data_IF_025053139367
#
_entry.id   IF_025053139367
#
_cell.length_a   1.000
_cell.length_b   1.000
_cell.length_c   1.000
_cell.angle_alpha   90.00
_cell.angle_beta   90.00
_cell.angle_gamma   90.00
#
_symmetry.space_group_name_H-M   'P 1'
#
loop_
_entity.id
_entity.type
_entity.pdbx_description
1 polymer ?
#
# COMPACT_ATOMS: atom_id res chain seq x y z
N UNK A 1 -18.60 12.36 10.15
CA UNK A 1 -18.35 11.04 9.72
C UNK A 1 -19.42 9.88 11.11
N UNK A 2 -20.01 8.98 10.83
CA UNK A 2 -20.20 8.06 11.90
C UNK A 2 -20.68 6.68 11.68
N UNK A 3 -20.36 5.89 12.69
CA UNK A 3 -19.65 4.93 12.43
C UNK A 3 -20.46 3.70 12.99
N UNK A 4 -20.75 2.87 12.86
CA UNK A 4 -21.59 2.24 13.20
C UNK A 4 -21.07 0.42 13.39
N UNK A 5 -21.07 -0.31 14.62
CA UNK A 5 -20.39 -1.62 15.00
C UNK A 5 -21.05 -2.55 15.40
N UNK A 6 -20.57 -3.97 15.13
CA UNK A 6 -21.51 -4.92 15.87
C UNK A 6 -21.12 -5.24 16.87
N UNK A 7 -21.91 -6.42 17.68
CA UNK A 7 -21.75 -6.60 19.16
C UNK A 7 -19.92 -7.35 19.10
N UNK A 8 -19.49 -7.62 18.46
CA UNK A 8 -17.85 -8.25 18.42
C UNK A 8 -17.16 -6.42 18.39
N UNK A 9 -17.56 -5.10 17.91
CA UNK A 9 -16.50 -3.90 18.34
C UNK A 9 -16.14 -3.58 16.54
N UNK A 10 -16.47 -4.50 15.99
CA UNK A 10 -16.31 -4.91 14.48
C UNK A 10 -16.82 -3.13 13.63
N UNK A 11 -16.28 -2.45 12.95
CA UNK A 11 -16.82 -1.35 11.81
C UNK A 11 -17.95 -1.88 10.87
N UNK A 12 -19.06 -2.20 11.01
CA UNK A 12 -20.11 -2.57 9.54
C UNK A 12 -20.60 -1.49 9.11
N UNK A 13 -19.88 -0.23 9.24
CA UNK A 13 -20.48 1.08 8.60
C UNK A 13 -20.23 2.22 8.84
N UNK A 14 -19.31 2.93 7.85
CA UNK A 14 -18.98 4.14 7.68
C UNK A 14 -19.59 5.11 6.75
N UNK A 15 -20.55 6.73 7.60
CA UNK A 15 -21.08 7.35 6.74
C UNK A 15 -20.11 8.83 6.70
N UNK A 16 -19.90 9.23 5.51
CA UNK A 16 -19.04 10.47 5.76
C UNK A 16 -20.95 11.65 5.34
N UNK A 17 -20.88 12.79 6.11
CA UNK A 17 -21.79 13.59 5.96
C UNK A 17 -21.30 15.06 5.15
N UNK A 18 -21.94 15.34 4.78
CA UNK A 18 -21.36 17.28 4.55
C UNK A 18 -21.77 18.77 5.15
N UNK A 19 -21.80 19.26 5.65
CA UNK A 19 -21.69 20.16 6.54
C UNK A 19 -23.16 20.66 6.81
N UNK A 20 -24.42 19.79 6.09
CA UNK A 20 -25.70 19.72 6.45
C UNK A 20 -25.92 18.40 7.06
N UNK A 21 -25.63 17.73 7.34
CA UNK A 21 -25.84 16.50 7.63
C UNK A 21 -26.42 15.48 6.67
N UNK A 22 -26.61 15.84 5.40
CA UNK A 22 -26.72 15.05 4.35
C UNK A 22 -25.89 13.94 3.99
N UNK A 23 -26.09 13.05 3.71
CA UNK A 23 -24.91 11.66 3.73
C UNK A 23 -24.46 11.78 2.26
N UNK A 24 -23.32 11.59 2.23
CA UNK A 24 -21.93 12.24 1.07
C UNK A 24 -21.81 10.51 0.33
N UNK A 25 -21.46 10.19 1.01
CA UNK A 25 -20.79 8.57 0.91
C UNK A 25 -21.82 7.29 1.95
N UNK A 26 -22.01 6.04 2.08
CA UNK A 26 -21.65 5.33 2.89
C UNK A 26 -20.33 4.17 2.86
N UNK A 27 -20.19 3.97 3.37
CA UNK A 27 -18.89 2.31 3.51
C UNK A 27 -19.64 1.15 4.20
N UNK A 28 -20.12 -0.12 3.84
CA UNK A 28 -20.61 -0.50 4.37
C UNK A 28 -19.29 -2.07 4.95
N UNK A 29 -18.82 -2.97 5.79
CA UNK A 29 -18.15 -3.87 5.93
C UNK A 29 -18.91 -4.97 6.23
N UNK A 30 -18.41 -6.18 5.69
CA UNK A 30 -19.30 -7.48 5.97
C UNK A 30 -17.66 -8.81 6.49
N UNK A 31 -18.10 -9.37 7.57
CA UNK A 31 -16.80 -9.86 8.24
C UNK A 31 -17.12 -11.36 7.84
N UNK A 32 -16.50 -12.45 7.55
CA UNK A 32 -16.31 -13.92 7.60
C UNK A 32 -16.42 -14.52 9.42
N UNK A 33 -17.16 -15.62 9.12
CA UNK A 33 -17.31 -16.41 10.44
C UNK A 33 -15.67 -16.36 11.73
N UNK A 34 -14.62 -15.81 10.58
CA UNK A 34 -13.46 -16.28 11.49
C UNK A 34 -12.97 -14.73 11.83
N UNK A 35 -14.01 -13.70 11.54
CA UNK A 35 -13.86 -12.17 11.76
C UNK A 35 -12.81 -11.34 10.98
N UNK A 36 -12.86 -11.84 9.71
CA UNK A 36 -11.80 -11.21 8.68
C UNK A 36 -12.81 -10.22 7.64
N UNK A 37 -12.45 -9.10 7.43
CA UNK A 37 -13.71 -8.57 6.40
C UNK A 37 -13.00 -8.92 5.09
N UNK A 38 -14.74 -9.61 4.60
CA UNK A 38 -14.25 -10.70 3.33
C UNK A 38 -15.38 -9.89 2.13
N UNK A 39 -15.98 -8.51 2.62
CA UNK A 39 -16.54 -7.49 1.54
C UNK A 39 -16.66 -6.20 2.41
N UNK A 40 -16.58 -5.27 1.38
CA UNK A 40 -16.92 -3.79 1.88
C UNK A 40 -17.73 -3.39 0.18
N UNK A 41 -18.38 -2.49 0.45
CA UNK A 41 -19.65 -2.18 -0.42
C UNK A 41 -19.79 -0.33 0.24
N UNK A 42 -19.21 -0.21 -0.94
CA UNK A 42 -19.36 1.85 -0.97
C UNK A 42 -20.24 2.25 -1.83
N UNK A 43 -21.44 3.33 -1.74
CA UNK A 43 -22.17 4.10 -2.64
C UNK A 43 -22.11 5.63 -1.99
N UNK A 44 -22.56 6.04 -2.88
CA UNK A 44 -22.82 7.51 -2.55
C UNK A 44 -24.01 7.93 -1.87
N UNK A 45 -24.14 9.16 -1.84
CA UNK A 45 -25.45 9.25 -1.09
C UNK A 45 -26.81 9.59 -1.65
N UNK A 46 -26.56 9.63 -3.48
CA UNK A 46 -27.77 9.39 -4.19
C UNK A 46 -28.24 8.39 -4.66
N UNK A 47 -27.43 7.32 -3.53
CA UNK A 47 -27.86 5.35 -3.76
C UNK A 47 -26.82 4.88 -5.21
N UNK A 48 -26.16 5.70 -5.77
CA UNK A 48 -25.21 5.47 -6.82
C UNK A 48 -23.79 4.38 -6.52
N UNK A 49 -23.96 2.98 -6.89
CA UNK A 49 -22.61 2.85 -6.35
C UNK A 49 -21.56 3.43 -6.79
N UNK A 50 -20.31 3.04 -6.06
CA UNK A 50 -18.97 3.51 -6.38
C UNK A 50 -18.30 2.45 -5.92
N UNK A 51 -18.15 1.39 -5.44
CA UNK A 51 -18.00 -0.40 -5.97
C UNK A 51 -17.70 -1.35 -5.11
N UNK A 52 -17.23 -2.27 -5.21
CA UNK A 52 -17.48 -3.30 -4.22
C UNK A 52 -16.43 -3.90 -4.25
N UNK A 53 -15.75 -4.32 -2.87
CA UNK A 53 -14.46 -4.83 -2.56
C UNK A 53 -14.71 -6.58 -2.24
N UNK A 54 -13.86 -7.67 -2.69
CA UNK A 54 -14.34 -8.71 -2.07
C UNK A 54 -12.56 -9.23 -1.82
N UNK A 55 -12.79 -9.82 -0.15
CA UNK A 55 -11.43 -10.54 0.06
C UNK A 55 -11.64 -11.76 0.46
N UNK A 56 -10.41 -12.30 0.12
CA UNK A 56 -10.28 -13.99 0.49
C UNK A 56 -8.85 -13.83 1.51
N UNK A 57 -9.35 -14.68 2.30
CA UNK A 57 -8.10 -14.35 3.15
C UNK A 57 -7.15 -16.74 3.68
N UNK A 58 -6.15 -16.92 3.46
CA UNK A 58 -5.92 -17.94 4.37
C UNK A 58 -5.92 -18.35 5.77
N UNK A 59 -5.66 -19.38 6.40
CA UNK A 59 -5.65 -20.14 7.78
C UNK A 59 -5.00 -19.20 8.81
N UNK A 60 -4.16 -18.68 8.53
CA UNK A 60 -3.45 -17.54 9.07
C UNK A 60 -4.05 -15.97 9.41
N UNK A 61 -5.33 -15.61 8.66
CA UNK A 61 -6.19 -14.70 8.32
C UNK A 61 -5.25 -13.64 7.69
N UNK A 62 -4.09 -13.98 6.63
CA UNK A 62 -3.80 -13.17 6.00
C UNK A 62 -4.62 -12.88 4.88
N UNK A 63 -4.70 -11.34 4.22
CA UNK A 63 -5.19 -11.18 3.15
C UNK A 63 -4.46 -12.15 1.95
N UNK A 64 -5.38 -12.86 0.92
CA UNK A 64 -4.62 -13.56 0.05
C UNK A 64 -4.91 -12.88 -1.62
N UNK A 65 -6.20 -12.24 -1.59
CA UNK A 65 -6.78 -12.14 -2.62
C UNK A 65 -7.82 -10.65 -2.26
N UNK A 66 -7.43 -9.84 -3.13
CA UNK A 66 -8.87 -8.62 -3.12
C UNK A 66 -9.39 -8.71 -4.47
N UNK A 67 -10.48 -8.36 -4.64
CA UNK A 67 -11.38 -8.38 -6.24
C UNK A 67 -12.01 -6.54 -5.88
N UNK A 68 -11.87 -5.85 -6.88
CA UNK A 68 -12.66 -4.80 -6.89
C UNK A 68 -13.78 -4.61 -7.96
N UNK A 69 -14.79 -4.36 -7.79
CA UNK A 69 -15.69 -4.14 -8.78
C UNK A 69 -16.27 -2.58 -9.47
N UNK A 70 -16.53 -2.23 -10.49
CA UNK A 70 -17.13 -1.44 -10.84
C UNK A 70 -18.55 -2.09 -11.45
N UNK A 71 -19.61 -2.18 -10.49
CA UNK A 71 -21.00 -2.44 -10.98
C UNK A 71 -20.84 -4.29 -10.84
N UNK A 72 -21.24 -4.66 -12.17
CA UNK A 72 -20.72 -6.37 -12.18
C UNK A 72 -19.70 -6.70 -12.50
N UNK A 73 -18.52 -5.74 -13.32
CA UNK A 73 -17.64 -6.22 -13.52
C UNK A 73 -16.23 -6.06 -12.32
N UNK A 74 -15.26 -6.88 -12.43
CA UNK A 74 -14.18 -6.61 -11.89
C UNK A 74 -12.83 -6.10 -12.93
N UNK A 75 -12.45 -5.02 -12.12
CA UNK A 75 -11.78 -3.74 -12.77
C UNK A 75 -10.54 -4.10 -12.21
N UNK A 76 -10.22 -4.33 -10.92
CA UNK A 76 -8.91 -4.62 -10.15
C UNK A 76 -8.75 -5.94 -9.33
N UNK A 77 -7.72 -6.90 -9.14
CA UNK A 77 -7.18 -7.64 -8.53
C UNK A 77 -6.13 -7.59 -7.61
N UNK A 78 -5.90 -7.62 -6.46
CA UNK A 78 -4.49 -7.82 -5.84
C UNK A 78 -4.49 -9.50 -5.33
N UNK A 79 -3.07 -9.75 -5.72
CA UNK A 79 -2.61 -11.14 -5.50
C UNK A 79 -1.87 -11.10 -4.36
N UNK A 80 -0.96 -11.37 -2.63
CA UNK A 80 -0.47 -11.48 -1.58
C UNK A 80 -0.31 -12.95 -1.79
N UNK A 81 1.28 -13.13 -1.63
CA UNK A 81 2.18 -14.51 -1.04
C UNK A 81 2.89 -14.07 -0.15
N UNK A 82 2.76 -15.00 1.07
CA UNK A 82 3.42 -14.76 2.33
C UNK A 82 4.30 -16.21 2.25
N UNK A 83 5.50 -16.02 2.82
CA UNK A 83 6.82 -17.28 3.26
C UNK A 83 6.38 -18.02 4.49
N UNK A 84 6.71 -18.71 4.67
CA UNK A 84 6.41 -19.79 5.77
C UNK A 84 7.10 -19.17 7.28
N UNK A 85 7.34 -18.00 7.31
CA UNK A 85 7.67 -17.08 8.46
C UNK A 85 6.03 -16.00 8.90
N UNK A 86 5.39 -15.96 7.48
CA UNK A 86 4.28 -15.10 7.51
C UNK A 86 4.97 -13.62 6.82
N UNK A 87 5.68 -13.70 6.15
CA UNK A 87 6.03 -12.16 6.16
C UNK A 87 5.57 -12.37 4.30
N UNK A 88 5.03 -10.91 3.30
CA UNK A 88 4.73 -10.54 2.77
C UNK A 88 5.84 -10.54 1.53
N UNK A 89 6.02 -12.27 0.64
CA UNK A 89 7.20 -12.07 -0.31
C UNK A 89 6.75 -11.10 -1.53
N UNK A 90 5.78 -11.52 -1.50
CA UNK A 90 4.95 -10.91 -3.33
C UNK A 90 3.43 -10.44 -3.14
N UNK A 91 3.92 -9.36 -3.57
CA UNK A 91 2.58 -8.35 -4.31
C UNK A 91 2.02 -8.38 -5.39
N UNK A 92 0.97 -8.69 -6.23
CA UNK A 92 0.60 -8.25 -7.31
C UNK A 92 -0.23 -7.73 -7.78
N UNK A 93 -0.47 -6.70 -8.18
CA UNK A 93 -1.57 -5.79 -8.87
C UNK A 93 -1.96 -5.83 -10.63
N UNK A 94 -3.33 -6.52 -10.65
CA UNK A 94 -3.95 -6.58 -11.78
C UNK A 94 -5.07 -5.44 -11.99
N UNK A 95 -5.01 -4.95 -13.13
CA UNK A 95 -6.30 -4.13 -13.68
C UNK A 95 -6.85 -4.56 -15.33
N UNK A 96 -7.83 -4.70 -15.84
CA UNK A 96 -9.00 -4.89 -16.92
C UNK A 96 -9.29 -3.42 -17.66
N UNK A 97 -8.83 -2.54 -16.44
CA UNK A 97 -9.16 -1.09 -18.07
C UNK A 97 -8.14 -0.37 -18.29
N UNK A 98 -8.18 0.69 -19.14
CA UNK A 98 -7.52 1.45 -19.41
C UNK A 98 -8.38 3.07 -19.54
N UNK A 99 -7.84 4.03 -19.76
CA UNK A 99 -7.86 5.14 -19.89
C UNK A 99 -7.86 5.51 -21.60
N UNK A 100 -9.17 5.83 -22.39
CA UNK A 100 -8.91 6.22 -23.71
C UNK A 100 -8.36 7.79 -23.87
N UNK A 101 -8.00 8.12 -24.65
CA UNK A 101 -8.01 9.27 -25.42
C UNK A 101 -8.95 11.10 -24.80
N UNK A 102 -9.97 10.36 -24.48
CA UNK A 102 -10.91 11.41 -23.25
C UNK A 102 -10.89 11.07 -22.35
N UNK A 103 -9.80 10.54 -21.63
CA UNK A 103 -9.93 10.54 -19.82
C UNK A 103 -10.32 9.70 -19.73
N UNK A 104 -11.67 9.04 -20.31
CA UNK A 104 -12.61 7.75 -19.79
C UNK A 104 -12.13 6.38 -19.66
N UNK A 105 -12.58 5.86 -18.58
CA UNK A 105 -12.34 4.70 -18.56
C UNK A 105 -13.47 3.28 -19.23
N UNK A 106 -12.38 2.69 -19.82
CA UNK A 106 -12.45 1.44 -20.33
C UNK A 106 -12.63 0.15 -19.94
N UNK A 107 -13.78 -0.43 -19.17
CA UNK A 107 -13.27 -1.39 -18.73
C UNK A 107 -12.72 -2.86 -19.87
N UNK A 108 -11.68 -3.52 -20.30
CA UNK A 108 -11.75 -4.97 -21.39
C UNK A 108 -11.88 -6.10 -20.63
N UNK A 109 -12.89 -7.12 -21.26
CA UNK A 109 -13.54 -7.85 -20.93
C UNK A 109 -12.54 -8.69 -20.56
N UNK A 110 -12.01 -9.78 -19.56
CA UNK A 110 -11.74 -10.86 -19.74
C UNK A 110 -10.24 -11.04 -19.41
N UNK A 111 -9.81 -9.85 -19.64
CA UNK A 111 -8.05 -9.38 -19.35
C UNK A 111 -7.82 -8.63 -18.52
N UNK A 112 -6.64 -9.25 -17.62
CA UNK A 112 -6.17 -8.09 -17.01
C UNK A 112 -4.59 -8.48 -16.95
N UNK A 113 -4.30 -7.52 -18.02
CA UNK A 113 -3.12 -7.09 -19.11
C UNK A 113 -2.12 -6.24 -18.49
N UNK A 114 -2.65 -5.31 -17.95
CA UNK A 114 -2.11 -4.03 -17.00
C UNK A 114 -1.69 -4.15 -15.68
N UNK A 115 -0.86 -3.95 -15.26
CA UNK A 115 -0.04 -4.26 -13.65
C UNK A 115 0.74 -3.97 -13.64
N UNK A 116 1.43 -4.33 -12.09
CA UNK A 116 2.52 -4.53 -11.50
C UNK A 116 2.53 -5.76 -11.00
N UNK A 117 4.04 -6.51 -10.41
CA UNK A 117 4.37 -7.22 -9.89
C UNK A 117 5.33 -6.71 -8.28
N UNK A 118 5.28 -6.99 -7.48
CA UNK A 118 6.18 -6.49 -6.15
C UNK A 118 6.94 -7.75 -5.68
N UNK A 119 8.10 -8.13 -5.88
CA UNK A 119 8.67 -8.80 -5.05
C UNK A 119 8.99 -8.45 -4.00
N UNK A 120 9.15 -8.87 -2.66
CA UNK A 120 10.00 -8.45 -1.36
C UNK A 120 11.12 -9.50 -0.81
N UNK A 121 12.59 -8.79 -0.95
CA UNK A 121 13.45 -9.84 -0.37
C UNK A 121 13.72 -9.30 1.13
N UNK A 122 13.91 -10.41 2.08
CA UNK A 122 14.71 -9.89 3.28
C UNK A 122 16.08 -10.16 3.53
N UNK A 123 16.52 -9.75 4.83
CA UNK A 123 17.56 -10.09 4.90
C UNK A 123 17.86 -11.12 6.22
N UNK A 124 18.63 -11.44 6.73
CA UNK A 124 18.90 -12.67 7.85
C UNK A 124 18.23 -12.02 8.90
N UNK A 125 17.92 -10.58 9.25
CA UNK A 125 17.39 -10.04 10.51
C UNK A 125 15.79 -10.04 10.18
N UNK A 126 15.41 -10.58 9.04
CA UNK A 126 13.79 -10.24 8.74
C UNK A 126 13.68 -8.50 8.67
N UNK A 127 14.61 -7.73 7.70
CA UNK A 127 14.15 -6.42 7.61
C UNK A 127 14.03 -6.80 6.04
N UNK A 128 13.41 -5.62 5.45
CA UNK A 128 12.99 -5.63 3.23
C UNK A 128 14.52 -5.22 3.55
N UNK A 129 14.96 -5.77 2.52
CA UNK A 129 16.65 -6.21 1.56
C UNK A 129 16.08 -5.45 0.53
N UNK A 130 15.07 -5.46 -0.37
CA UNK A 130 15.12 -4.87 -1.97
C UNK A 130 13.33 -5.36 -1.71
N UNK A 131 12.78 -4.52 -3.12
CA UNK A 131 11.53 -4.46 -3.71
C UNK A 131 11.88 -4.56 -5.07
N UNK A 132 11.45 -5.46 -5.57
CA UNK A 132 11.77 -5.52 -6.97
C UNK A 132 10.23 -5.10 -7.92
N UNK A 133 10.37 -4.34 -8.69
CA UNK A 133 9.25 -3.84 -9.68
C UNK A 133 8.96 -4.63 -10.77
N UNK A 134 8.38 -5.50 -11.00
CA UNK A 134 8.30 -6.00 -12.71
C UNK A 134 6.46 -6.23 -13.16
N UNK A 135 6.36 -5.73 -14.68
CA UNK A 135 5.25 -5.75 -15.27
C UNK A 135 4.70 -7.28 -14.70
N UNK A 136 3.33 -7.31 -15.35
CA UNK A 136 2.78 -8.61 -15.46
C UNK A 136 3.45 -9.59 -16.11
N UNK A 137 4.54 -9.16 -17.55
CA UNK A 137 5.57 -10.36 -18.16
C UNK A 137 6.33 -10.63 -17.62
N UNK A 138 6.71 -10.00 -15.91
CA UNK A 138 8.25 -10.08 -15.41
C UNK A 138 9.05 -9.44 -16.08
N UNK A 139 8.84 -8.29 -17.07
CA UNK A 139 9.89 -7.44 -17.37
C UNK A 139 9.88 -6.58 -16.31
N UNK A 140 11.42 -6.54 -15.50
CA UNK A 140 11.84 -5.53 -14.66
C UNK A 140 11.89 -4.54 -14.95
N UNK A 141 11.01 -3.24 -14.01
CA UNK A 141 10.31 -1.88 -14.16
C UNK A 141 11.03 -0.91 -13.37
N UNK A 142 11.77 -1.77 -11.97
CA UNK A 142 12.85 -0.98 -11.35
C UNK A 142 12.94 -1.93 -10.27
N UNK A 143 13.81 -1.36 -8.73
CA UNK A 143 13.88 -1.99 -7.50
C UNK A 143 14.30 -0.95 -6.63
N UNK A 144 13.85 -1.13 -5.30
CA UNK A 144 14.57 -0.28 -4.46
C UNK A 144 14.80 -1.26 -3.41
N UNK A 145 16.40 -0.58 -2.88
CA UNK A 145 17.39 -1.47 -1.98
C UNK A 145 17.53 -0.66 -0.66
N UNK A 146 17.27 -0.95 0.50
CA UNK A 146 16.48 -0.94 1.80
C UNK A 146 17.90 -0.96 2.80
N UNK A 147 18.54 0.06 3.66
CA UNK A 147 19.31 -0.24 4.68
C UNK A 147 18.95 0.26 6.06
N UNK A 148 19.28 -0.31 6.89
CA UNK A 148 19.22 -0.05 8.23
C UNK A 148 20.14 0.32 9.33
N UNK A 149 20.16 1.01 10.31
CA UNK A 149 20.90 1.35 11.08
C UNK A 149 20.94 0.01 11.83
N UNK A 150 21.54 -0.12 13.45
CA UNK A 150 21.66 -1.06 14.67
C UNK A 150 20.69 -0.74 14.93
N UNK A 151 19.72 -0.12 15.36
CA UNK A 151 18.10 0.27 15.79
C UNK A 151 17.51 -0.55 15.13
N UNK A 152 17.81 -0.81 13.86
CA UNK A 152 16.36 -1.19 13.32
C UNK A 152 15.68 -0.54 12.11
N UNK A 153 16.33 1.11 12.64
CA UNK A 153 15.40 2.12 11.52
C UNK A 153 16.20 2.18 9.72
N UNK A 154 14.94 2.62 9.18
CA UNK A 154 15.74 2.75 7.52
C UNK A 154 16.49 3.89 7.69
N UNK A 155 17.93 3.68 7.16
CA UNK A 155 18.54 4.67 7.34
C UNK A 155 19.38 5.17 5.67
N UNK A 156 18.84 4.45 5.17
CA UNK A 156 18.74 4.59 3.34
C UNK A 156 17.94 4.10 2.48
N UNK A 157 17.04 4.33 1.57
CA UNK A 157 16.89 3.61 0.32
C UNK A 157 17.61 4.11 -0.96
N UNK A 158 17.79 3.26 -1.72
CA UNK A 158 18.33 3.58 -3.23
C UNK A 158 16.99 3.04 -4.27
N UNK A 159 16.70 4.03 -5.24
CA UNK A 159 15.64 3.58 -6.15
C UNK A 159 16.07 3.68 -7.21
N UNK A 160 15.95 2.57 -8.05
CA UNK A 160 17.17 2.29 -9.44
C UNK A 160 15.72 1.53 -10.39
N UNK A 161 15.97 2.03 -11.46
CA UNK A 161 15.58 1.78 -12.86
C UNK A 161 15.48 0.44 -13.09
N UNK A 162 15.01 0.49 -14.62
CA UNK A 162 15.27 -1.03 -14.82
C UNK A 162 16.36 -1.16 -15.80
N UNK A 163 17.51 -0.28 -16.07
CA UNK A 163 18.55 -1.30 -16.01
C UNK A 163 19.66 -1.14 -15.30
N UNK A 164 19.10 -0.54 -13.90
CA UNK A 164 20.12 -0.86 -12.59
C UNK A 164 20.06 0.48 -12.39
N UNK A 165 20.30 1.55 -12.99
CA UNK A 165 20.85 2.81 -12.32
C UNK A 165 19.95 3.30 -11.37
N UNK A 166 20.79 4.41 -10.42
CA UNK A 166 20.01 4.62 -9.33
C UNK A 166 19.94 6.45 -9.57
N UNK A 167 18.42 6.18 -9.96
CA UNK A 167 17.06 7.10 -10.11
C UNK A 167 17.00 8.36 -8.77
N UNK A 168 17.01 7.56 -7.55
CA UNK A 168 16.49 8.46 -6.44
C UNK A 168 17.53 7.73 -5.23
N UNK A 169 18.02 9.06 -4.45
CA UNK A 169 18.75 8.01 -3.26
C UNK A 169 17.58 8.92 -1.87
N UNK A 170 17.08 8.08 -0.59
CA UNK A 170 16.74 9.05 0.56
C UNK A 170 17.88 8.26 1.70
N UNK A 171 18.17 9.09 2.27
CA UNK A 171 19.02 8.96 3.73
C UNK A 171 18.53 9.54 4.97
N UNK A 172 18.27 8.62 5.88
CA UNK A 172 17.79 8.89 7.17
C UNK A 172 18.60 9.40 7.93
N UNK A 173 18.82 10.28 9.04
CA UNK A 173 19.47 10.14 10.26
C UNK A 173 18.10 10.92 11.58
N UNK A 174 18.95 9.63 12.50
CA UNK A 174 17.98 9.59 13.82
C UNK A 174 18.86 10.18 14.87
N UNK A 175 18.29 10.62 15.37
CA UNK A 175 18.82 11.29 17.04
C UNK A 175 17.88 10.43 17.80
N UNK A 176 18.58 9.32 18.83
CA UNK A 176 17.61 8.55 20.16
C UNK A 176 17.95 9.15 21.74
N UNK A 177 16.85 9.03 21.86
CA UNK A 177 16.73 9.23 23.31
C UNK A 177 17.72 8.34 24.33
N UNK A 178 17.60 8.19 25.26
CA UNK A 178 18.32 7.37 26.13
C UNK A 178 18.27 5.99 26.41
N UNK A 179 16.79 5.88 25.63
CA UNK A 179 16.72 4.65 25.94
C UNK A 179 16.18 4.03 24.75
N UNK A 180 17.02 4.92 23.85
CA UNK A 180 16.91 3.86 22.21
C UNK A 180 15.65 3.89 21.31
N UNK A 181 14.67 5.18 21.70
CA UNK A 181 14.03 5.21 20.99
C UNK A 181 14.11 6.76 20.30
N UNK A 182 13.90 6.62 18.79
CA UNK A 182 14.29 8.05 18.21
C UNK A 182 13.59 9.10 18.14
N UNK A 183 14.14 10.33 18.50
CA UNK A 183 13.30 11.66 18.29
C UNK A 183 13.43 12.90 18.00
N UNK A 184 14.19 12.16 17.33
CA UNK A 184 14.33 13.14 16.04
C UNK A 184 14.73 12.20 14.42
N UNK A 185 14.21 12.78 13.16
CA UNK A 185 14.44 12.14 12.03
C UNK A 185 14.72 13.04 11.18
N UNK A 186 15.73 13.53 10.35
CA UNK A 186 16.20 14.53 9.07
C UNK A 186 16.21 12.98 7.96
N UNK A 187 15.29 13.65 7.06
CA UNK A 187 15.04 12.70 6.04
C UNK A 187 16.35 13.98 4.54
N UNK A 188 16.74 13.62 3.60
CA UNK A 188 17.37 14.12 2.77
C UNK A 188 16.96 12.87 1.59
N UNK A 189 16.70 13.46 0.33
CA UNK A 189 15.97 12.72 -0.73
C UNK A 189 16.61 13.33 -1.91
N UNK A 190 17.58 12.53 -2.57
CA UNK A 190 18.01 12.94 -3.88
C UNK A 190 17.94 12.45 -5.09
N UNK A 191 17.94 13.58 -6.29
CA UNK A 191 17.62 12.89 -7.48
C UNK A 191 19.07 12.72 -7.75
N UNK A 192 19.17 11.49 -8.50
CA UNK A 192 20.58 11.10 -9.29
C UNK A 192 20.29 11.19 -10.68
N UNK A 193 19.58 11.65 -11.33
CA UNK A 193 19.75 12.26 -12.99
C UNK A 193 20.90 12.39 -12.99
N UNK A 194 21.72 11.82 -14.35
CA UNK A 194 23.02 12.23 -15.03
C UNK A 194 23.76 12.00 -14.77
N UNK A 195 24.15 11.01 -12.75
CA UNK A 195 25.33 11.15 -12.76
C UNK A 195 25.51 12.13 -11.01
N UNK A 196 24.67 13.09 -11.31
CA UNK A 196 25.09 13.81 -10.05
C UNK A 196 23.87 13.93 -9.22
N UNK A 197 24.07 14.40 -7.68
CA UNK A 197 23.27 13.84 -7.04
C UNK A 197 22.88 15.75 -6.71
N UNK A 198 21.63 15.86 -6.49
CA UNK A 198 20.55 17.03 -6.20
C UNK A 198 19.59 16.91 -5.60
N UNK A 199 19.73 17.73 -4.40
CA UNK A 199 18.55 17.78 -3.47
C UNK A 199 17.37 17.91 -3.72
N UNK A 200 16.76 16.74 -3.98
CA UNK A 200 14.85 17.31 -3.91
C UNK A 200 14.29 17.50 -3.17
N UNK A 201 14.16 17.48 -1.70
CA UNK A 201 13.79 17.97 -0.75
C UNK A 201 14.50 17.26 0.63
N UNK A 202 14.59 18.05 1.98
CA UNK A 202 14.84 17.71 2.79
C UNK A 202 13.44 18.36 4.13
N UNK A 203 13.38 17.34 5.09
CA UNK A 203 12.60 17.70 6.37
C UNK A 203 13.25 17.12 7.54
N UNK A 204 12.79 17.86 8.58
CA UNK A 204 12.81 17.20 9.79
C UNK A 204 11.49 17.02 11.02
N UNK A 205 11.32 15.45 11.60
CA UNK A 205 10.61 15.18 12.28
C UNK A 205 11.15 14.96 13.84
N UNK A 206 9.89 15.61 14.62
CA UNK A 206 10.53 15.16 16.25
C UNK A 206 9.31 14.88 17.13
N UNK A 207 9.39 14.12 18.25
CA UNK A 207 8.76 13.77 18.71
C UNK A 207 9.14 13.76 19.98
N UNK A 208 8.34 13.80 20.65
CA UNK A 208 8.41 13.76 22.43
C UNK A 208 7.54 12.15 23.01
N UNK A 209 8.57 11.87 23.58
CA UNK A 209 7.83 10.94 24.26
C UNK A 209 7.86 10.68 26.14
N UNK A 210 7.34 10.45 26.37
CA UNK A 210 6.97 10.50 28.14
C UNK A 210 7.06 9.13 28.51
N UNK A 211 7.95 8.94 30.05
CA UNK A 211 7.75 7.22 29.97
C UNK A 211 6.82 7.78 31.49
N UNK A 212 6.04 6.27 31.65
CA UNK A 212 5.05 6.03 32.83
C UNK A 212 5.46 5.31 33.51
#
# INVERSE_FOLDING_TARGET
FVYTYDQAGRRTAEVVLDARGAVVKETRSVYDDRGNRSAELAVWGDGTFENVSLYEYDDAHRRVRGLHFNGVQVINRNLYAFDPAGRLVRERFERNYHYNAAGAQVVMTDRFDTGYEVAIVYDEQGYVREKVVSDLLSRPQGRSEFRYDEQGNQNEERILNADGQVTDRKVYHYEYDVVGNWIKEALQWWDMADGRERLKQSHVRERSITYH
#
